data_IF_584503552379
#
_entry.id   IF_584503552379
#
_cell.length_a   1.000
_cell.length_b   1.000
_cell.length_c   1.000
_cell.angle_alpha   90.00
_cell.angle_beta   90.00
_cell.angle_gamma   90.00
#
_symmetry.space_group_name_H-M   'P 1'
#
loop_
_entity.id
_entity.type
_entity.pdbx_description
1 polymer ?
#
# COMPACT_ATOMS: atom_id res chain seq x y z
N UNK A 1 -15.76 1.23 1.59
CA UNK A 1 -15.40 2.42 1.50
C UNK A 1 -13.67 2.22 1.08
N UNK A 2 -13.31 3.89 0.17
CA UNK A 2 -11.76 3.44 -0.26
C UNK A 2 -11.18 4.48 0.27
N UNK A 3 -11.72 5.67 1.42
CA UNK A 3 -10.84 6.17 2.19
C UNK A 3 -11.81 7.36 2.93
N UNK A 4 -11.18 8.05 3.98
CA UNK A 4 -11.26 8.92 4.95
C UNK A 4 -10.68 10.21 4.62
N UNK A 5 -11.19 11.70 4.41
CA UNK A 5 -10.78 12.36 3.73
C UNK A 5 -11.30 13.62 4.86
N UNK A 6 -10.07 14.57 5.18
CA UNK A 6 -10.60 15.44 6.24
C UNK A 6 -10.37 16.78 4.84
N UNK A 7 -12.17 17.26 4.90
CA UNK A 7 -11.52 18.50 3.92
C UNK A 7 -11.51 19.99 4.93
N UNK A 8 -10.99 20.73 4.32
CA UNK A 8 -10.36 21.90 5.56
C UNK A 8 -10.49 22.93 4.67
N UNK A 9 -11.18 24.37 5.26
CA UNK A 9 -11.51 25.28 4.55
C UNK A 9 -12.41 26.26 5.43
N UNK A 10 -11.71 27.36 5.18
CA UNK A 10 -12.82 28.77 6.59
C UNK A 10 -14.22 28.60 6.17
N UNK A 11 -14.63 28.87 4.64
CA UNK A 11 -15.62 28.77 4.07
C UNK A 11 -16.32 27.55 3.87
N UNK A 12 -17.49 27.28 4.72
CA UNK A 12 -18.66 26.23 4.42
C UNK A 12 -18.79 25.82 3.33
N UNK A 13 -19.14 27.13 2.22
CA UNK A 13 -19.28 26.75 0.86
C UNK A 13 -18.65 25.51 0.17
N UNK A 14 -17.20 25.98 0.51
CA UNK A 14 -16.05 25.27 -0.58
C UNK A 14 -16.61 23.78 0.42
N UNK A 15 -16.19 23.56 1.51
CA UNK A 15 -15.82 22.63 2.38
C UNK A 15 -17.50 21.65 2.03
N UNK A 16 -18.45 22.17 2.20
CA UNK A 16 -19.66 21.21 1.32
C UNK A 16 -19.51 20.98 -0.34
N UNK A 17 -19.28 21.80 -0.99
CA UNK A 17 -19.06 21.50 -2.61
C UNK A 17 -18.20 20.13 -2.67
N UNK A 18 -16.95 20.12 -1.65
CA UNK A 18 -15.89 19.03 -1.73
C UNK A 18 -16.02 17.68 -1.37
N UNK A 19 -16.95 17.55 0.00
CA UNK A 19 -17.63 16.84 0.55
C UNK A 19 -18.69 16.07 -0.14
N UNK A 20 -19.64 17.19 -0.78
CA UNK A 20 -20.48 16.46 -1.89
C UNK A 20 -19.86 15.36 -3.31
N UNK A 21 -18.93 16.37 -3.71
CA UNK A 21 -17.85 15.54 -4.77
C UNK A 21 -17.04 14.15 -4.77
N UNK A 22 -16.58 14.07 -2.91
CA UNK A 22 -15.82 13.27 -2.73
C UNK A 22 -17.10 12.06 -2.26
N UNK A 23 -18.03 12.16 -1.84
CA UNK A 23 -18.87 11.53 -1.65
C UNK A 23 -19.40 10.58 -2.70
N UNK A 24 -19.91 11.11 -3.38
CA UNK A 24 -20.48 10.70 -4.82
C UNK A 24 -19.31 10.40 -5.51
N UNK A 25 -18.52 9.70 -4.99
CA UNK A 25 -17.36 8.73 -5.39
C UNK A 25 -17.01 7.84 -4.08
N UNK A 26 -17.48 7.68 -3.31
CA UNK A 26 -18.00 6.88 -1.90
C UNK A 26 -16.32 6.53 -1.10
N UNK A 27 -16.36 8.34 -1.08
CA UNK A 27 -14.80 8.31 0.15
C UNK A 27 -15.89 8.93 1.49
N UNK A 28 -15.20 8.34 2.80
CA UNK A 28 -15.77 8.98 4.02
C UNK A 28 -15.36 9.93 4.49
N UNK A 29 -15.97 11.13 4.26
CA UNK A 29 -15.37 12.72 4.13
C UNK A 29 -16.24 13.27 6.12
N UNK A 30 -15.56 13.91 6.18
CA UNK A 30 -15.29 14.81 7.43
C UNK A 30 -14.65 16.47 6.97
N UNK A 31 -15.96 17.14 7.49
CA UNK A 31 -15.05 18.85 7.61
C UNK A 31 -14.49 19.07 8.65
N UNK A 32 -13.69 20.67 8.04
CA UNK A 32 -13.00 21.09 9.59
C UNK A 32 -13.09 22.75 8.88
N UNK A 33 -13.06 23.87 9.62
CA UNK A 33 -13.97 25.49 9.08
C UNK A 33 -12.33 26.30 9.71
N UNK A 34 -11.46 25.33 10.12
CA UNK A 34 -10.27 26.40 10.64
C UNK A 34 -8.81 25.08 10.50
N UNK A 35 -7.80 26.03 11.00
CA UNK A 35 -6.21 25.26 10.65
C UNK A 35 -6.28 24.64 12.03
N UNK A 36 -7.15 25.34 12.92
CA UNK A 36 -7.12 24.80 14.45
C UNK A 36 -7.65 23.11 14.64
N UNK A 37 -8.89 22.89 13.85
CA UNK A 37 -9.66 22.54 13.77
C UNK A 37 -8.85 20.99 13.25
N UNK A 38 -8.03 21.68 12.04
CA UNK A 38 -7.88 20.85 11.35
C UNK A 38 -6.43 19.58 12.19
N UNK A 39 -6.03 20.33 12.99
CA UNK A 39 -4.59 19.69 13.92
C UNK A 39 -5.48 19.04 14.88
N UNK A 40 -6.38 18.98 15.10
CA UNK A 40 -7.28 18.22 16.47
C UNK A 40 -8.00 17.05 15.77
N UNK A 41 -8.57 17.26 14.19
CA UNK A 41 -8.97 16.17 14.15
C UNK A 41 -8.06 15.03 13.63
N UNK A 42 -7.07 15.78 12.98
CA UNK A 42 -6.18 14.60 12.47
C UNK A 42 -5.79 13.81 13.25
N UNK A 43 -5.57 14.01 14.98
CA UNK A 43 -5.53 13.41 16.10
C UNK A 43 -6.12 12.36 16.53
N UNK A 44 -7.73 13.29 16.26
CA UNK A 44 -8.67 12.05 17.06
C UNK A 44 -9.06 11.66 15.56
N UNK A 45 -9.50 11.55 14.52
CA UNK A 45 -10.14 11.13 13.51
C UNK A 45 -9.18 9.83 13.04
N UNK A 46 -8.15 9.86 13.04
CA UNK A 46 -7.29 9.81 12.26
C UNK A 46 -7.19 9.75 10.64
N UNK A 47 -7.50 10.78 9.84
CA UNK A 47 -8.21 10.48 8.51
C UNK A 47 -6.99 9.73 7.59
N UNK A 48 -7.52 9.13 6.87
CA UNK A 48 -6.26 8.65 5.14
C UNK A 48 -5.38 9.41 4.39
N UNK A 49 -6.23 10.89 4.81
CA UNK A 49 -5.74 11.82 3.77
C UNK A 49 -6.69 13.61 4.15
N UNK A 50 -5.52 14.62 3.95
CA UNK A 50 -5.92 15.87 4.20
C UNK A 50 -5.95 16.68 3.01
N UNK A 51 -7.37 17.33 2.59
CA UNK A 51 -7.61 18.29 1.92
C UNK A 51 -7.65 19.59 2.60
N UNK A 52 -6.45 20.75 2.52
CA UNK A 52 -6.17 21.48 3.37
C UNK A 52 -6.07 23.31 2.77
N UNK A 53 -6.89 23.74 2.84
CA UNK A 53 -6.98 25.14 2.44
C UNK A 53 -5.97 26.23 3.12
N UNK A 54 -5.33 26.76 2.47
CA UNK A 54 -3.92 27.24 2.40
C UNK A 54 -4.35 28.72 3.47
N UNK A 55 -5.69 29.59 2.81
CA UNK A 55 -5.96 30.90 3.13
C UNK A 55 -6.97 31.18 4.30
N UNK A 56 -6.81 30.60 5.78
CA UNK A 56 -7.84 30.54 6.36
C UNK A 56 -7.37 31.57 8.04
N UNK A 57 -8.27 32.62 8.55
CA UNK A 57 -8.07 33.46 9.49
C UNK A 57 -7.37 32.87 11.06
N UNK A 58 -6.32 33.48 11.40
CA UNK A 58 -5.69 32.45 12.53
C UNK A 58 -4.91 32.16 12.12
N UNK A 59 -4.92 30.40 12.34
CA UNK A 59 -4.04 29.19 11.94
C UNK A 59 -3.84 28.92 10.40
N UNK A 60 -3.21 29.84 9.50
CA UNK A 60 -3.23 29.46 8.11
C UNK A 60 -2.76 27.64 8.03
N UNK A 61 -3.08 27.37 6.36
CA UNK A 61 -2.78 26.14 6.33
C UNK A 61 -1.35 25.32 6.23
N UNK A 62 -0.66 26.61 5.83
CA UNK A 62 1.09 26.16 6.09
C UNK A 62 1.66 25.79 7.73
N UNK A 63 0.86 26.27 8.55
CA UNK A 63 1.17 26.66 10.03
C UNK A 63 0.36 25.52 10.55
N UNK A 64 -0.81 25.38 10.02
CA UNK A 64 -1.52 23.54 10.06
C UNK A 64 -0.73 22.57 9.42
N UNK A 65 -0.31 22.48 8.26
CA UNK A 65 0.45 21.30 7.79
C UNK A 65 1.57 20.98 8.59
N UNK A 66 2.60 22.16 8.89
CA UNK A 66 3.95 21.91 9.90
C UNK A 66 3.57 21.31 10.86
N UNK A 67 2.47 21.42 11.85
CA UNK A 67 2.03 21.02 13.05
C UNK A 67 1.73 19.60 12.99
N UNK A 68 0.97 19.14 11.64
CA UNK A 68 0.26 17.75 11.37
C UNK A 68 1.81 17.07 11.42
N UNK A 69 2.16 17.44 10.54
CA UNK A 69 3.93 16.76 9.67
C UNK A 69 4.85 16.95 10.98
N UNK A 70 4.72 17.76 12.24
CA UNK A 70 5.72 17.83 13.39
C UNK A 70 5.52 16.58 14.25
N UNK A 71 4.29 16.23 14.34
CA UNK A 71 3.60 15.15 15.45
C UNK A 71 3.62 13.85 15.19
N UNK A 72 4.35 12.99 15.40
CA UNK A 72 4.74 11.45 15.44
C UNK A 72 3.30 11.16 14.63
N UNK A 73 2.60 11.09 15.83
CA UNK A 73 1.33 10.41 15.60
C UNK A 73 0.61 10.61 14.27
N UNK A 74 0.22 12.15 13.63
CA UNK A 74 -0.02 12.44 12.76
C UNK A 74 1.29 12.49 11.21
N UNK A 75 2.41 12.68 11.52
CA UNK A 75 3.36 13.15 10.38
C UNK A 75 3.28 11.94 9.05
N UNK A 76 2.48 10.44 9.13
CA UNK A 76 2.51 9.77 8.16
C UNK A 76 1.20 10.49 7.19
N UNK A 77 0.12 11.32 8.03
CA UNK A 77 -1.09 11.40 7.10
C UNK A 77 -0.83 12.38 5.76
N UNK A 78 -0.95 11.91 4.22
CA UNK A 78 -0.98 12.82 3.19
C UNK A 78 -1.49 14.00 3.60
N UNK A 79 -0.78 15.22 3.59
CA UNK A 79 -1.88 16.66 3.65
C UNK A 79 -1.53 16.65 1.92
N UNK A 80 -2.33 17.70 1.30
CA UNK A 80 -2.42 17.93 0.05
C UNK A 80 -3.49 19.63 0.33
N UNK A 81 -2.55 20.62 0.07
CA UNK A 81 -2.93 21.77 -0.21
C UNK A 81 -3.77 22.31 -0.88
N UNK A 82 -5.08 23.03 -0.95
CA UNK A 82 -5.84 23.69 -1.80
C UNK A 82 -6.05 24.71 -1.74
N UNK A 83 -5.54 25.37 -2.92
CA UNK A 83 -5.11 26.91 -2.71
C UNK A 83 -6.01 27.61 -4.20
N UNK A 84 -6.34 29.16 -3.79
CA UNK A 84 -6.22 30.37 -4.82
C UNK A 84 -4.98 30.61 -5.80
N UNK A 85 -3.93 30.22 -4.66
CA UNK A 85 -2.87 30.98 -4.85
C UNK A 85 -1.93 30.32 -6.20
N UNK A 86 -2.46 30.55 -7.55
CA UNK A 86 -1.71 29.38 -8.49
C UNK A 86 -0.31 30.17 -8.70
N UNK A 87 0.17 30.78 -7.77
CA UNK A 87 1.55 31.40 -7.98
C UNK A 87 2.38 30.18 -7.96
N UNK A 88 3.37 29.45 -8.51
CA UNK A 88 4.89 28.80 -8.05
C UNK A 88 5.42 28.87 -6.87
N UNK A 89 5.98 29.97 -6.67
CA UNK A 89 5.79 30.46 -5.19
C UNK A 89 5.58 29.80 -3.97
N UNK A 90 4.05 29.41 -4.33
CA UNK A 90 3.26 29.19 -2.82
C UNK A 90 3.05 27.78 -3.18
N UNK A 91 2.72 27.27 -4.43
CA UNK A 91 2.97 25.76 -4.17
C UNK A 91 4.03 25.50 -3.36
N UNK A 92 5.59 25.79 -3.92
CA UNK A 92 6.99 25.74 -2.95
C UNK A 92 6.69 25.95 -2.12
N UNK A 93 6.51 27.06 -1.51
CA UNK A 93 6.09 26.72 -0.06
C UNK A 93 5.10 26.03 0.92
N UNK A 94 4.17 25.32 0.55
CA UNK A 94 3.01 23.93 0.69
C UNK A 94 4.09 22.77 0.43
N UNK A 95 4.76 22.33 -0.16
CA UNK A 95 5.77 21.10 -0.37
C UNK A 95 6.75 21.59 0.78
N UNK A 96 7.64 22.85 0.69
CA UNK A 96 8.45 23.24 2.34
C UNK A 96 8.24 23.15 3.36
N UNK A 97 6.97 23.26 3.67
CA UNK A 97 5.80 23.13 5.12
C UNK A 97 5.45 21.79 5.23
N UNK A 98 5.78 20.47 3.81
CA UNK A 98 5.86 19.69 4.38
C UNK A 98 4.56 18.86 3.85
N UNK A 99 3.47 19.41 2.73
CA UNK A 99 2.80 18.84 2.31
C UNK A 99 3.32 18.03 1.29
N UNK A 100 2.15 16.81 0.61
CA UNK A 100 2.68 16.05 0.04
C UNK A 100 2.29 16.37 -1.44
N UNK A 101 1.27 17.35 -1.76
CA UNK A 101 0.99 17.57 -3.26
C UNK A 101 0.10 18.82 -3.09
N UNK A 102 -0.39 19.61 -3.96
CA UNK A 102 -1.65 20.48 -4.03
C UNK A 102 -1.98 20.61 -4.91
N UNK A 103 -3.48 21.26 -4.95
CA UNK A 103 -3.99 21.53 -5.87
C UNK A 103 -4.58 23.32 -6.21
N UNK A 104 -4.98 23.65 -7.24
CA UNK A 104 -4.92 25.15 -7.57
C UNK A 104 -6.55 24.84 -7.65
N UNK A 105 -7.25 26.10 -7.10
CA UNK A 105 -8.41 26.83 -7.10
C UNK A 105 -9.17 27.14 -8.70
N UNK A 106 -9.74 26.80 -8.94
CA UNK A 106 -11.24 26.15 -9.01
C UNK A 106 -10.68 24.63 -8.96
N UNK A 107 -11.28 24.03 -8.20
CA UNK A 107 -10.70 22.67 -8.23
C UNK A 107 -11.10 21.68 -9.27
N UNK A 108 -10.56 21.13 -9.88
CA UNK A 108 -10.76 19.95 -11.19
C UNK A 108 -10.74 18.90 -10.81
N UNK A 109 -12.32 17.99 -10.69
CA UNK A 109 -13.05 16.43 -10.14
C UNK A 109 -11.63 15.97 -10.26
N UNK A 110 -10.87 15.63 -11.96
CA UNK A 110 -10.21 14.53 -12.20
C UNK A 110 -9.33 14.62 -11.46
N UNK A 111 -8.34 16.33 -11.33
CA UNK A 111 -6.78 15.90 -10.96
C UNK A 111 -7.13 15.68 -8.99
N UNK A 112 -8.45 16.45 -8.75
CA UNK A 112 -8.91 15.85 -6.94
C UNK A 112 -8.88 14.37 -6.79
N UNK A 113 -9.59 13.91 -7.72
CA UNK A 113 -9.76 11.95 -7.09
C UNK A 113 -8.57 11.57 -7.80
N UNK A 114 -7.93 11.75 -8.87
CA UNK A 114 -6.84 11.10 -8.80
C UNK A 114 -5.70 10.80 -7.93
N UNK A 115 -5.75 12.47 -7.31
CA UNK A 115 -4.96 12.80 -6.15
C UNK A 115 -4.59 12.03 -4.77
N UNK A 116 -6.55 11.68 -4.44
CA UNK A 116 -6.67 11.31 -3.33
C UNK A 116 -7.00 9.72 -3.54
N UNK A 117 -7.03 8.90 -4.96
CA UNK A 117 -6.68 7.12 -4.79
C UNK A 117 -5.09 7.48 -4.69
N UNK A 118 -4.29 8.03 -5.79
CA UNK A 118 -3.11 7.75 -5.03
C UNK A 118 -2.46 8.08 -4.26
N UNK A 119 -2.54 8.89 -3.24
CA UNK A 119 -2.39 8.82 -1.92
C UNK A 119 -2.42 7.98 -0.55
N UNK A 120 -4.27 7.85 -1.25
CA UNK A 120 -4.80 7.15 0.05
C UNK A 120 -4.54 4.98 -0.43
N UNK A 121 -3.55 5.24 -1.29
CA UNK A 121 -3.02 3.90 -1.69
C UNK A 121 -1.69 3.38 -1.16
N UNK A 122 -0.99 4.64 -0.53
CA UNK A 122 0.12 4.89 -0.46
C UNK A 122 -0.01 4.69 1.25
N UNK A 123 -1.03 5.46 1.73
CA UNK A 123 -1.27 5.65 2.94
C UNK A 123 -1.59 4.04 3.25
N UNK A 124 -2.61 3.58 3.01
CA UNK A 124 -3.11 1.55 3.51
C UNK A 124 -1.43 0.93 3.61
N UNK A 125 -0.68 1.12 2.39
CA UNK A 125 0.67 0.66 2.41
C UNK A 125 1.61 0.79 4.16
N UNK A 126 1.72 2.62 4.34
CA UNK A 126 2.75 2.57 4.95
C UNK A 126 1.94 2.69 6.92
N UNK A 127 0.71 2.48 6.38
CA UNK A 127 -0.30 2.29 8.26
C UNK A 127 -0.30 0.83 8.18
N UNK A 128 0.12 -0.47 7.48
CA UNK A 128 0.22 -1.63 7.18
C UNK A 128 1.59 -1.87 7.76
N UNK A 129 2.67 -1.32 7.27
CA UNK A 129 3.77 -1.18 7.85
C UNK A 129 4.06 -0.70 9.26
N UNK A 130 3.63 0.36 9.33
CA UNK A 130 3.50 1.15 10.78
C UNK A 130 2.82 0.07 11.78
N UNK A 131 1.92 -0.88 11.68
CA UNK A 131 1.14 -1.88 12.43
C UNK A 131 2.26 -3.13 12.47
N UNK A 132 2.54 -3.61 11.79
CA UNK A 132 3.42 -4.54 11.54
C UNK A 132 4.59 -4.39 12.57
N UNK A 133 5.48 -2.69 12.69
CA UNK A 133 6.63 -2.64 13.31
C UNK A 133 5.87 -2.21 15.20
N UNK A 134 4.82 -1.54 15.02
CA UNK A 134 3.94 -1.31 16.33
C UNK A 134 3.82 -3.05 16.69
N UNK A 135 3.32 -4.14 16.23
CA UNK A 135 3.38 -5.47 17.01
C UNK A 135 4.88 -6.10 17.08
N UNK A 136 5.93 -5.80 16.31
CA UNK A 136 7.18 -6.43 16.78
C UNK A 136 7.74 -5.62 17.76
N UNK A 137 7.56 -4.24 18.07
CA UNK A 137 7.86 -3.51 19.35
C UNK A 137 6.74 -4.24 20.84
N UNK A 138 5.23 -4.64 20.61
CA UNK A 138 4.94 -5.14 21.46
C UNK A 138 5.05 -6.28 22.06
N UNK A 139 5.60 -7.36 21.45
CA UNK A 139 6.04 -8.71 21.12
C UNK A 139 7.71 -8.51 21.91
N UNK A 140 8.31 -7.40 22.45
CA UNK A 140 9.72 -7.40 22.64
C UNK A 140 10.84 -8.12 21.52
N UNK A 141 10.37 -7.61 20.16
CA UNK A 141 11.07 -8.46 19.59
C UNK A 141 11.92 -7.19 18.43
N UNK A 142 11.07 -6.27 19.13
CA UNK A 142 12.10 -4.80 18.49
C UNK A 142 12.38 -3.74 19.18
N UNK A 143 13.31 -3.38 19.27
CA UNK A 143 13.55 -2.33 20.03
C UNK A 143 13.40 -0.68 19.79
N UNK A 144 13.05 0.20 20.70
CA UNK A 144 12.43 1.52 20.24
C UNK A 144 13.67 2.13 18.90
N UNK A 145 12.45 2.89 17.93
CA UNK A 145 13.15 3.28 16.82
C UNK A 145 13.06 4.82 16.94
N UNK A 146 14.07 5.59 16.89
CA UNK A 146 13.95 6.50 16.54
C UNK A 146 13.54 6.84 15.06
N UNK A 147 12.14 7.30 14.68
CA UNK A 147 12.14 7.15 12.99
C UNK A 147 11.90 8.55 12.36
N UNK A 148 12.39 9.58 13.58
CA UNK A 148 12.39 10.81 13.36
C UNK A 148 13.91 11.34 12.42
N UNK A 149 14.59 9.95 11.97
CA UNK A 149 16.10 10.39 11.37
C UNK A 149 15.89 9.76 9.93
N UNK A 150 14.73 9.40 9.40
CA UNK A 150 14.36 8.65 8.16
C UNK A 150 14.49 10.05 7.17
N UNK A 151 15.50 11.46 7.34
CA UNK A 151 15.53 12.15 6.48
C UNK A 151 17.28 12.34 6.01
N UNK A 152 17.89 11.95 7.07
CA UNK A 152 19.09 12.26 6.87
C UNK A 152 20.26 11.68 6.36
N UNK A 153 21.24 12.34 4.94
CA UNK A 153 22.02 11.84 4.86
C UNK A 153 22.58 10.43 3.19
N UNK A 154 22.65 10.66 2.46
CA UNK A 154 22.80 9.76 1.06
C UNK A 154 21.98 10.52 0.01
N UNK A 155 23.03 10.86 -1.53
CA UNK A 155 23.06 11.10 -2.32
C UNK A 155 20.89 9.68 -3.04
N UNK A 156 20.31 10.32 -3.31
CA UNK A 156 19.00 9.28 -3.85
C UNK A 156 19.72 9.04 -5.49
N UNK A 157 19.13 8.04 -5.51
CA UNK A 157 19.80 7.35 -7.02
C UNK A 157 18.13 7.28 -7.69
N UNK A 158 18.05 8.59 -8.93
CA UNK A 158 17.54 9.13 -9.25
C UNK A 158 17.39 8.44 -11.06
N UNK A 159 16.41 7.79 -12.02
CA UNK A 159 16.51 7.31 -12.97
C UNK A 159 15.83 7.94 -13.78
N UNK A 160 15.83 8.58 -15.07
CA UNK A 160 15.05 9.44 -15.69
C UNK A 160 14.92 8.91 -17.21
N UNK A 161 13.56 8.76 -17.49
CA UNK A 161 13.48 7.80 -18.58
C UNK A 161 12.45 8.96 -19.56
N UNK A 162 13.64 9.43 -20.79
CA UNK A 162 12.54 10.41 -21.86
C UNK A 162 13.89 10.18 -22.41
N UNK A 163 13.32 10.36 -23.89
CA UNK A 163 13.96 10.39 -25.74
C UNK A 163 13.97 11.72 -25.90
N UNK A 164 13.70 12.77 -24.90
CA UNK A 164 14.05 14.39 -25.51
C UNK A 164 15.38 14.65 -24.52
N UNK A 165 16.43 15.17 -25.32
CA UNK A 165 17.61 15.12 -24.72
C UNK A 165 17.86 15.84 -24.07
N UNK A 166 16.95 17.78 -24.87
CA UNK A 166 17.15 18.78 -24.04
C UNK A 166 16.23 18.92 -22.84
N UNK A 167 15.69 18.19 -22.74
CA UNK A 167 14.71 17.97 -21.31
C UNK A 167 15.55 17.12 -20.22
N UNK A 168 15.86 16.17 -20.91
CA UNK A 168 16.98 15.47 -20.13
C UNK A 168 18.07 16.06 -19.31
N UNK A 169 18.75 16.79 -20.39
CA UNK A 169 19.96 17.54 -19.81
C UNK A 169 19.38 18.83 -18.81
N UNK A 170 18.35 19.34 -18.89
CA UNK A 170 17.67 20.06 -18.28
C UNK A 170 17.11 19.77 -16.58
N UNK A 171 16.57 18.71 -16.84
CA UNK A 171 15.62 18.06 -15.42
C UNK A 171 17.20 17.06 -14.72
N UNK A 172 18.38 16.97 -15.26
CA UNK A 172 19.40 16.31 -14.79
C UNK A 172 20.13 17.53 -14.07
N UNK A 173 20.47 18.50 -15.18
CA UNK A 173 21.50 19.37 -14.23
C UNK A 173 20.71 19.98 -13.44
N UNK A 174 19.30 20.13 -13.18
CA UNK A 174 18.82 20.45 -11.46
C UNK A 174 18.88 19.60 -10.63
N UNK A 175 19.31 18.08 -10.75
CA UNK A 175 18.87 17.36 -9.75
C UNK A 175 20.70 16.70 -9.60
N UNK A 176 21.17 16.89 -10.03
CA UNK A 176 22.94 16.36 -9.81
C UNK A 176 23.33 16.68 -9.51
N UNK A 177 23.43 17.81 -9.19
CA UNK A 177 23.79 19.16 -7.35
C UNK A 177 23.97 18.20 -6.57
N UNK A 178 22.14 17.23 -6.30
CA UNK A 178 22.06 16.25 -4.93
C UNK A 178 21.80 15.28 -4.79
N UNK A 179 22.03 14.66 -5.93
CA UNK A 179 21.28 13.39 -6.23
C UNK A 179 22.22 12.66 -7.55
N UNK A 180 22.33 11.45 -7.47
CA UNK A 180 22.70 10.66 -8.17
C UNK A 180 21.88 10.24 -9.39
N UNK A 181 21.96 11.00 -10.56
CA UNK A 181 20.83 10.85 -11.56
C UNK A 181 21.21 10.02 -13.01
N UNK A 182 20.90 8.90 -12.87
CA UNK A 182 21.08 8.28 -14.49
C UNK A 182 19.64 8.37 -15.50
N UNK A 183 20.27 8.37 -16.75
CA UNK A 183 19.15 8.58 -17.53
C UNK A 183 19.27 7.56 -18.62
N UNK A 184 18.05 7.69 -18.99
CA UNK A 184 17.97 6.23 -20.41
C UNK A 184 16.63 7.00 -21.78
N UNK A 185 17.14 6.91 -22.66
CA UNK A 185 16.25 7.27 -23.61
C UNK A 185 15.69 5.98 -24.64
N UNK A 186 16.50 4.72 -24.40
CA UNK A 186 15.49 3.46 -25.36
C UNK A 186 14.68 2.63 -24.16
N UNK A 187 13.52 2.33 -24.55
CA UNK A 187 12.23 2.32 -23.87
C UNK A 187 12.99 0.75 -23.15
N UNK A 188 13.61 -0.42 -24.04
CA UNK A 188 13.92 -1.59 -23.81
C UNK A 188 15.07 -1.88 -22.43
N UNK A 189 15.84 -1.18 -22.82
CA UNK A 189 16.98 -0.93 -21.69
C UNK A 189 16.83 -0.04 -21.09
N UNK A 190 15.99 0.83 -20.68
CA UNK A 190 15.39 1.20 -19.60
C UNK A 190 14.32 0.60 -18.46
N UNK A 191 13.77 -0.38 -19.32
CA UNK A 191 12.97 -1.62 -18.67
C UNK A 191 14.00 -2.49 -17.76
N UNK A 192 15.17 -3.30 -18.32
CA UNK A 192 15.79 -4.13 -18.27
C UNK A 192 16.47 -3.25 -16.96
N UNK A 193 17.35 -2.14 -16.81
CA UNK A 193 17.68 -1.20 -15.91
C UNK A 193 17.07 -0.98 -14.38
N UNK A 194 15.45 -0.75 -14.93
CA UNK A 194 14.73 -0.34 -14.09
C UNK A 194 14.15 -1.48 -12.98
N UNK A 195 14.14 -3.13 -13.23
CA UNK A 195 14.34 -3.88 -13.30
C UNK A 195 14.97 -4.67 -12.00
N UNK A 196 16.00 -3.45 -12.29
CA UNK A 196 17.23 -4.12 -10.76
C UNK A 196 16.83 -3.59 -9.71
N UNK A 197 16.27 -2.42 -9.87
CA UNK A 197 15.18 -2.17 -8.18
C UNK A 197 16.12 -0.93 -7.39
N UNK A 198 17.40 -0.57 -8.43
CA UNK A 198 18.33 0.00 -7.38
C UNK A 198 18.15 1.70 -7.32
N UNK A 199 16.62 2.08 -7.47
CA UNK A 199 16.43 3.47 -7.51
C UNK A 199 15.79 4.09 -6.26
N UNK A 200 15.41 5.39 -6.11
CA UNK A 200 14.86 5.86 -4.85
C UNK A 200 13.51 6.86 -5.32
N UNK A 201 13.94 6.44 -6.99
CA UNK A 201 13.00 7.31 -7.59
C UNK A 201 13.04 6.95 -9.56
N UNK A 202 12.48 6.72 -9.83
CA UNK A 202 12.04 7.40 -11.43
C UNK A 202 10.69 8.19 -11.74
N UNK A 203 11.16 9.19 -12.71
CA UNK A 203 10.86 9.97 -13.42
C UNK A 203 10.89 9.51 -15.25
N UNK A 204 9.29 9.68 -15.39
CA UNK A 204 9.33 8.97 -17.00
C UNK A 204 8.73 10.52 -17.71
N UNK A 205 9.15 10.38 -18.89
CA UNK A 205 8.14 11.55 -19.62
C UNK A 205 7.08 10.61 -20.05
N UNK A 206 6.03 11.48 -20.26
CA UNK A 206 4.48 10.84 -20.19
C UNK A 206 4.27 10.94 -21.62
N UNK A 207 5.20 11.83 -22.81
CA UNK A 207 5.57 11.85 -24.24
C UNK A 207 6.75 11.60 -24.97
N UNK A 208 6.94 10.33 -24.37
CA UNK A 208 7.66 9.43 -25.08
C UNK A 208 7.24 8.74 -26.62
N UNK A 209 8.11 9.08 -27.80
CA UNK A 209 7.90 8.76 -29.18
C UNK A 209 8.26 7.02 -29.54
N UNK A 210 9.02 6.45 -28.90
CA UNK A 210 9.25 5.25 -29.47
C UNK A 210 8.51 3.94 -28.41
N UNK A 211 7.79 4.38 -27.11
CA UNK A 211 7.00 3.49 -26.36
C UNK A 211 5.82 4.02 -26.04
N UNK A 212 4.60 3.35 -25.66
CA UNK A 212 3.58 4.49 -25.03
C UNK A 212 3.89 3.83 -23.42
N UNK A 213 4.01 5.16 -22.37
CA UNK A 213 4.42 5.34 -21.44
C UNK A 213 3.52 4.63 -20.30
N UNK A 214 2.71 5.24 -20.64
CA UNK A 214 1.40 3.99 -19.66
C UNK A 214 1.82 2.35 -19.52
N UNK A 215 2.37 1.73 -20.60
CA UNK A 215 2.70 0.96 -20.56
C UNK A 215 3.46 0.65 -19.78
N UNK A 216 4.91 1.30 -20.28
CA UNK A 216 6.36 1.62 -19.08
C UNK A 216 6.03 1.39 -17.47
N UNK A 217 5.23 2.25 -17.35
CA UNK A 217 4.65 2.34 -16.10
C UNK A 217 4.10 0.99 -15.15
N UNK A 218 3.33 0.64 -15.85
CA UNK A 218 2.40 -0.61 -15.51
C UNK A 218 3.11 -1.68 -15.44
N UNK A 219 4.05 -1.83 -16.18
CA UNK A 219 5.29 -3.05 -16.23
C UNK A 219 6.58 -2.49 -14.78
N UNK A 220 6.88 -1.32 -14.70
CA UNK A 220 8.00 -1.25 -13.87
C UNK A 220 6.66 -1.94 -12.29
N UNK A 221 5.66 -1.60 -12.64
CA UNK A 221 4.80 -1.57 -11.23
C UNK A 221 4.50 -3.25 -11.38
N UNK A 222 4.41 -3.90 -11.91
CA UNK A 222 4.00 -5.83 -12.14
C UNK A 222 5.61 -6.48 -11.28
N UNK A 223 6.85 -5.62 -11.62
CA UNK A 223 7.70 -6.27 -10.59
C UNK A 223 7.81 -6.09 -9.05
N UNK A 224 7.95 -6.92 -8.39
CA UNK A 224 8.12 -7.03 -7.15
C UNK A 224 9.21 -6.05 -6.41
N UNK A 225 10.67 -6.08 -7.18
CA UNK A 225 11.45 -4.76 -6.80
C UNK A 225 11.36 -3.28 -6.36
N UNK A 226 10.63 -3.56 -7.71
CA UNK A 226 10.20 -1.90 -8.31
C UNK A 226 8.62 -1.45 -8.02
N UNK A 227 8.04 -2.09 -7.58
CA UNK A 227 6.24 -2.13 -7.38
C UNK A 227 6.42 -0.92 -6.71
N UNK A 228 7.24 -0.84 -5.34
CA UNK A 228 7.37 0.41 -4.05
C UNK A 228 8.10 1.52 -5.02
N UNK A 229 8.95 1.74 -5.53
CA UNK A 229 9.75 2.74 -6.09
C UNK A 229 9.06 3.45 -7.29
N UNK A 230 8.99 5.39 -6.02
CA UNK A 230 7.89 5.59 -6.49
C UNK A 230 8.75 6.02 -8.39
N UNK A 231 7.40 6.64 -8.95
CA UNK A 231 6.98 7.16 -9.81
C UNK A 231 6.68 8.58 -10.13
N UNK A 232 7.30 9.51 -10.98
CA UNK A 232 6.91 10.67 -11.28
C UNK A 232 6.86 10.90 -12.43
N UNK A 233 5.71 11.05 -13.31
CA UNK A 233 5.14 11.64 -14.21
C UNK A 233 5.68 12.95 -14.95
N UNK A 234 6.28 13.47 -15.66
CA UNK A 234 6.38 14.75 -16.74
C UNK A 234 5.04 14.59 -18.11
N UNK A 235 4.31 15.40 -17.52
CA UNK A 235 3.28 15.06 -18.66
C UNK A 235 2.73 16.81 -19.04
N UNK A 236 2.26 16.68 -20.23
CA UNK A 236 2.41 17.99 -21.42
C UNK A 236 1.03 18.58 -20.53
N UNK A 237 1.13 19.98 -20.14
CA UNK A 237 0.12 20.66 -19.74
C UNK A 237 -0.70 20.65 -20.54
N UNK A 238 -2.63 20.41 -19.89
CA UNK A 238 -3.28 20.00 -20.90
C UNK A 238 -3.77 18.68 -21.08
N UNK A 239 -3.07 17.46 -20.69
CA UNK A 239 -3.40 16.15 -20.99
C UNK A 239 -4.06 15.56 -20.04
N UNK A 240 -4.77 16.20 -19.21
CA UNK A 240 -5.71 15.81 -18.22
C UNK A 240 -6.32 14.04 -18.39
N UNK A 241 -6.56 13.35 -19.78
CA UNK A 241 -6.38 12.35 -19.67
C UNK A 241 -5.45 11.52 -19.76
N UNK A 242 -4.94 11.96 -20.03
CA UNK A 242 -3.13 10.73 -19.64
C UNK A 242 -2.65 10.91 -18.35
N UNK A 243 -2.84 12.22 -18.16
CA UNK A 243 -2.50 12.06 -16.38
C UNK A 243 -3.15 11.26 -15.71
N UNK A 244 -4.44 10.94 -15.75
CA UNK A 244 -5.52 10.30 -15.07
C UNK A 244 -4.95 8.87 -15.27
N UNK A 245 -4.92 8.32 -16.37
CA UNK A 245 -4.55 6.84 -16.30
C UNK A 245 -2.68 6.74 -15.86
N UNK A 246 -2.16 7.80 -16.07
CA UNK A 246 -0.72 7.84 -15.33
C UNK A 246 -1.15 7.55 -14.03
N UNK A 247 -1.54 8.05 -13.37
CA UNK A 247 -2.27 7.86 -11.80
C UNK A 247 -2.55 6.38 -11.32
N UNK A 248 -3.67 6.38 -12.19
CA UNK A 248 -4.91 4.86 -11.70
C UNK A 248 -3.81 3.86 -11.88
N UNK A 249 -2.43 3.66 -12.97
CA UNK A 249 -1.67 2.97 -12.97
C UNK A 249 -0.53 2.63 -12.06
N UNK A 250 -0.40 3.53 -11.21
CA UNK A 250 0.41 3.78 -10.03
C UNK A 250 1.36 5.08 -10.20
N UNK A 251 1.21 5.59 -10.79
CA UNK A 251 2.07 6.59 -10.76
C UNK A 251 1.73 7.58 -9.62
N UNK A 252 2.87 8.02 -8.73
CA UNK A 252 2.78 8.53 -7.54
C UNK A 252 2.32 10.17 -7.68
N UNK A 253 2.96 10.61 -8.54
CA UNK A 253 2.85 11.96 -8.63
C UNK A 253 3.23 12.74 -10.13
N UNK A 254 3.22 14.22 -10.51
CA UNK A 254 3.40 14.45 -11.80
C UNK A 254 4.12 15.53 -11.73
N UNK A 255 4.58 16.34 -12.66
CA UNK A 255 4.90 17.63 -13.46
C UNK A 255 4.75 17.98 -14.49
N UNK A 256 3.86 19.23 -14.85
CA UNK A 256 3.70 19.61 -15.50
C UNK A 256 4.29 20.74 -16.52
N UNK A 257 4.89 20.27 -17.67
CA UNK A 257 5.54 20.96 -18.68
C UNK A 257 5.28 22.31 -19.01
N UNK A 258 5.80 23.53 -18.94
CA UNK A 258 7.63 23.47 -18.50
C UNK A 258 7.85 23.52 -17.10
N UNK A 259 8.93 22.20 -16.99
CA UNK A 259 9.40 21.77 -15.58
C UNK A 259 10.16 22.58 -15.09
N UNK A 260 9.46 23.47 -13.72
CA UNK A 260 10.19 24.37 -13.21
C UNK A 260 11.25 23.94 -11.85
N UNK A 261 12.41 24.38 -11.71
CA UNK A 261 13.30 24.30 -10.71
C UNK A 261 12.91 23.47 -9.81
N UNK A 262 12.21 24.64 -9.07
CA UNK A 262 11.50 24.16 -7.54
C UNK A 262 10.43 23.57 -7.19
N UNK A 263 9.38 23.42 -7.85
CA UNK A 263 8.53 22.49 -8.42
C UNK A 263 9.35 21.23 -8.03
N UNK A 264 10.09 20.60 -9.07
CA UNK A 264 10.60 19.65 -9.39
C UNK A 264 11.53 19.05 -8.22
N UNK A 265 12.42 20.03 -7.47
CA UNK A 265 12.98 19.81 -6.23
C UNK A 265 11.63 19.15 -5.10
N UNK A 266 11.21 19.94 -5.13
CA UNK A 266 10.45 19.90 -4.15
C UNK A 266 9.60 18.54 -4.20
N UNK A 267 9.16 18.53 -5.42
CA UNK A 267 8.31 16.93 -5.51
C UNK A 267 9.28 15.73 -5.39
N UNK A 268 10.56 15.74 -5.77
CA UNK A 268 11.55 14.86 -5.77
C UNK A 268 11.52 14.69 -4.43
N UNK A 269 12.14 15.48 -3.49
CA UNK A 269 12.24 15.50 -2.38
C UNK A 269 11.17 14.52 -1.56
N UNK A 270 10.10 15.15 -1.70
CA UNK A 270 8.67 14.30 -1.07
C UNK A 270 8.59 12.72 -1.53
N UNK A 271 9.17 12.28 -2.90
CA UNK A 271 8.94 10.93 -3.14
C UNK A 271 9.90 10.64 -2.34
N UNK A 272 11.39 11.03 -2.82
CA UNK A 272 12.46 9.93 -1.86
C UNK A 272 12.24 10.34 -0.16
N UNK A 273 11.75 11.31 0.31
CA UNK A 273 11.79 11.00 1.74
C UNK A 273 10.38 10.08 1.95
N UNK A 274 9.01 10.00 1.35
CA UNK A 274 8.37 8.82 1.44
C UNK A 274 9.02 7.64 1.09
N UNK A 275 9.76 7.19 0.02
CA UNK A 275 10.56 6.01 -0.22
C UNK A 275 11.10 5.40 1.35
N UNK A 276 12.17 6.48 1.57
CA UNK A 276 12.88 6.30 2.71
C UNK A 276 12.28 5.87 4.34
N UNK A 277 11.08 6.48 4.12
CA UNK A 277 10.88 6.27 5.16
C UNK A 277 9.97 4.60 5.26
N UNK A 278 9.15 4.20 4.09
CA UNK A 278 9.07 3.26 3.86
C UNK A 278 10.43 2.06 4.15
N UNK A 279 10.91 2.38 3.38
CA UNK A 279 12.43 1.35 3.37
C UNK A 279 12.90 1.24 4.77
N UNK A 280 12.74 2.16 5.78
CA UNK A 280 13.09 1.90 6.83
C UNK A 280 12.73 1.49 7.84
N UNK A 281 11.16 1.44 7.67
CA UNK A 281 9.91 0.79 8.05
C UNK A 281 10.25 -0.75 7.95
N UNK A 282 10.59 -1.03 6.61
CA UNK A 282 10.74 -2.44 6.11
C UNK A 282 12.01 -3.01 6.45
N UNK A 283 13.39 -2.12 6.64
CA UNK A 283 14.68 -2.56 6.56
C UNK A 283 14.68 -3.31 8.25
N UNK A 284 13.95 -2.18 9.26
CA UNK A 284 14.26 -2.58 10.73
C UNK A 284 13.04 -3.56 10.96
N UNK A 285 12.50 -4.07 9.96
CA UNK A 285 11.32 -4.90 9.92
C UNK A 285 12.03 -6.07 9.95
N UNK A 286 12.46 -6.35 8.61
CA UNK A 286 13.72 -7.57 7.66
C UNK A 286 14.83 -7.52 9.34
N UNK A 287 15.29 -6.64 9.42
CA UNK A 287 16.85 -7.06 10.09
C UNK A 287 16.08 -7.67 11.82
N UNK A 288 15.17 -7.27 12.27
CA UNK A 288 14.37 -7.88 13.20
C UNK A 288 14.25 -9.25 13.82
N UNK A 289 13.81 -9.94 11.82
CA UNK A 289 12.97 -10.56 12.18
C UNK A 289 13.41 -11.54 10.62
N UNK A 290 14.27 -13.09 10.96
CA UNK A 290 13.71 -13.93 10.48
C UNK A 290 13.48 -15.36 11.17
N UNK A 291 13.88 -15.66 12.66
CA UNK A 291 13.76 -16.61 13.75
C UNK A 291 12.39 -16.49 14.96
N UNK A 292 11.83 -15.06 14.89
CA UNK A 292 11.17 -14.63 16.01
C UNK A 292 9.70 -14.90 15.79
N UNK A 293 8.97 -14.51 14.59
CA UNK A 293 7.88 -14.16 14.05
C UNK A 293 7.38 -15.15 12.71
N UNK A 294 8.62 -15.93 12.41
CA UNK A 294 8.46 -16.68 11.07
C UNK A 294 8.43 -17.65 11.55
N UNK A 295 7.54 -18.72 10.86
CA UNK A 295 7.80 -20.52 10.57
C UNK A 295 8.84 -20.80 10.59
N UNK A 296 9.36 -21.44 10.94
CA UNK A 296 10.83 -21.99 10.40
C UNK A 296 10.94 -22.92 9.14
N UNK A 297 10.01 -23.40 8.83
CA UNK A 297 9.52 -24.78 7.63
C UNK A 297 9.08 -23.75 6.62
N UNK A 298 7.91 -23.00 6.19
CA UNK A 298 7.44 -22.10 6.05
C UNK A 298 8.25 -21.24 5.18
N UNK A 299 8.26 -20.02 5.93
CA UNK A 299 8.88 -18.83 5.98
C UNK A 299 7.46 -17.50 6.48
N UNK A 300 6.78 -18.27 6.38
CA UNK A 300 5.24 -17.03 6.75
C UNK A 300 5.53 -17.23 8.31
N UNK A 301 4.31 -16.11 8.62
CA UNK A 301 4.39 -15.74 9.43
C UNK A 301 3.97 -16.71 10.83
N UNK A 302 4.22 -17.19 11.80
CA UNK A 302 4.01 -17.88 12.86
C UNK A 302 2.66 -17.07 13.51
N UNK A 303 1.67 -18.67 14.18
CA UNK A 303 0.66 -18.18 15.04
C UNK A 303 0.90 -17.08 16.29
N UNK A 304 1.99 -17.18 16.73
CA UNK A 304 1.94 -15.94 17.84
C UNK A 304 1.84 -14.55 17.18
N UNK A 305 2.68 -14.39 16.49
CA UNK A 305 2.68 -12.98 15.54
C UNK A 305 1.10 -12.76 14.94
N UNK A 306 0.60 -13.26 14.40
CA UNK A 306 -0.95 -13.50 14.18
C UNK A 306 -1.66 -13.23 15.27
N UNK A 307 -2.08 -13.64 16.37
CA UNK A 307 -2.59 -13.31 17.61
C UNK A 307 -2.66 -12.01 18.00
N UNK A 308 -1.25 -11.29 17.64
CA UNK A 308 -0.70 -9.61 17.96
C UNK A 308 -1.23 -9.64 17.24
N UNK A 309 -1.16 -9.36 15.97
CA UNK A 309 -1.19 -8.81 15.16
C UNK A 309 -2.51 -8.48 14.61
N UNK A 310 -3.75 -9.74 14.24
CA UNK A 310 -4.77 -9.41 14.07
C UNK A 310 -5.59 -8.88 15.33
N UNK A 311 -5.38 -8.67 16.21
CA UNK A 311 -6.28 -7.74 17.24
C UNK A 311 -5.81 -6.30 16.71
N UNK A 312 -5.06 -5.67 16.65
CA UNK A 312 -4.97 -4.31 15.86
C UNK A 312 -5.32 -4.68 14.65
N UNK A 313 -5.76 -5.14 13.76
CA UNK A 313 -6.08 -5.41 12.25
C UNK A 313 -7.61 -5.07 12.25
N UNK A 314 -8.12 -5.79 13.20
CA UNK A 314 -9.43 -5.85 13.63
C UNK A 314 -9.68 -4.75 14.76
N UNK A 315 -9.09 -3.93 15.21
CA UNK A 315 -9.77 -2.54 15.97
C UNK A 315 -9.79 -1.05 14.89
N UNK A 316 -8.81 -1.71 13.97
CA UNK A 316 -8.08 -0.71 12.85
C UNK A 316 -9.61 -0.40 11.49
N UNK A 317 -9.57 -2.19 11.22
CA UNK A 317 -11.45 -2.40 10.62
C UNK A 317 -12.81 -2.03 11.17
N UNK A 318 -12.65 -2.22 12.62
CA UNK A 318 -13.79 -1.50 13.37
C UNK A 318 -13.93 0.10 13.03
N UNK A 319 -13.06 0.46 13.54
CA UNK A 319 -12.77 2.30 13.99
C UNK A 319 -12.77 2.61 12.04
N UNK A 320 -12.32 2.29 11.20
CA UNK A 320 -12.33 2.67 9.93
C UNK A 320 -13.53 1.82 8.93
N UNK A 321 -14.47 1.76 9.93
CA UNK A 321 -15.35 0.77 9.07
C UNK A 321 -15.39 0.31 7.64
N UNK A 322 -14.21 -0.51 7.33
CA UNK A 322 -13.46 -0.86 6.58
C UNK A 322 -13.57 -2.49 6.71
N UNK A 323 -13.90 -3.46 5.81
CA UNK A 323 -13.95 -5.04 5.71
C UNK A 323 -11.99 -5.27 6.49
N UNK A 324 -12.42 -6.55 7.04
CA UNK A 324 -11.14 -7.38 7.19
C UNK A 324 -11.96 -9.07 7.24
N UNK A 325 -11.53 -9.46 6.28
CA UNK A 325 -11.75 -10.81 6.12
C UNK A 325 -10.59 -11.99 6.08
N UNK A 326 -10.89 -12.97 6.76
CA UNK A 326 -9.53 -14.02 7.10
C UNK A 326 -10.45 -15.11 6.35
N UNK A 327 -8.75 -16.23 5.80
CA UNK A 327 -9.23 -17.40 5.11
C UNK A 327 -8.75 -17.85 6.28
N UNK A 328 -9.10 -19.41 6.45
CA UNK A 328 -8.17 -20.46 6.84
C UNK A 328 -8.27 -21.46 5.91
N UNK A 329 -7.00 -22.66 5.86
CA UNK A 329 -6.84 -23.12 4.90
C UNK A 329 -6.00 -24.40 5.35
N UNK A 330 -6.94 -26.01 4.98
CA UNK A 330 -6.04 -26.96 5.55
C UNK A 330 -5.91 -27.68 4.11
N UNK A 331 -4.72 -28.53 4.17
CA UNK A 331 -4.39 -29.65 3.60
C UNK A 331 -5.28 -30.71 3.51
N UNK A 332 -5.52 -31.47 2.55
CA UNK A 332 -6.89 -32.47 2.24
C UNK A 332 -5.36 -33.43 2.32
N UNK A 333 -6.42 -34.40 2.99
CA UNK A 333 -5.69 -35.60 3.81
C UNK A 333 -4.00 -35.55 3.48
N UNK A 334 -3.69 -34.71 4.59
CA UNK A 334 -2.67 -34.99 4.87
C UNK A 334 -1.66 -35.86 5.94
N UNK A 335 -2.48 -36.14 6.48
CA UNK A 335 -2.48 -37.54 7.33
C UNK A 335 -1.44 -38.85 6.35
N UNK A 336 -2.74 -38.84 5.49
CA UNK A 336 -2.59 -40.00 4.87
C UNK A 336 -1.30 -39.52 3.27
N UNK A 337 -0.45 -38.14 2.93
CA UNK A 337 0.21 -38.04 2.29
C UNK A 337 1.99 -38.43 3.30
N UNK A 338 1.52 -38.03 4.72
CA UNK A 338 2.63 -38.04 5.67
C UNK A 338 3.27 -39.84 5.42
N UNK A 339 1.62 -40.66 6.24
CA UNK A 339 1.27 -42.07 6.15
C UNK A 339 2.13 -43.24 4.89
N UNK A 340 1.63 -42.27 3.52
CA UNK A 340 2.27 -42.91 2.42
C UNK A 340 3.76 -42.58 2.14
N UNK A 341 3.79 -41.55 2.30
CA UNK A 341 4.97 -41.02 1.26
C UNK A 341 6.33 -40.31 2.77
N UNK A 342 6.18 -40.61 3.82
CA UNK A 342 6.86 -39.95 4.67
C UNK A 342 7.10 -38.62 4.80
N UNK A 343 7.54 -37.84 6.73
CA UNK A 343 7.57 -36.50 6.48
C UNK A 343 7.77 -35.62 6.25
N UNK A 344 9.47 -35.93 5.69
CA UNK A 344 9.91 -35.00 4.34
C UNK A 344 9.01 -34.60 3.41
N UNK A 345 8.21 -35.36 2.60
CA UNK A 345 7.14 -35.29 1.73
C UNK A 345 5.84 -34.36 1.85
N UNK A 346 6.13 -34.49 3.24
CA UNK A 346 4.80 -33.54 3.91
C UNK A 346 5.46 -32.63 3.93
N UNK A 347 6.58 -32.21 4.37
CA UNK A 347 7.40 -30.96 4.81
C UNK A 347 7.43 -30.04 3.43
N UNK A 348 7.59 -31.11 2.43
CA UNK A 348 8.02 -30.52 0.95
C UNK A 348 6.47 -29.94 0.63
N UNK A 349 5.41 -30.46 1.15
CA UNK A 349 3.99 -30.41 0.20
C UNK A 349 3.68 -28.44 0.41
N UNK A 350 3.96 -28.90 2.63
CA UNK A 350 3.56 -27.59 3.15
C UNK A 350 4.41 -26.42 2.50
N UNK A 351 5.60 -26.74 2.19
CA UNK A 351 6.30 -25.32 1.85
C UNK A 351 5.87 -25.02 0.52
N UNK A 352 5.34 -25.56 -0.38
CA UNK A 352 5.10 -25.72 -1.80
C UNK A 352 3.80 -24.54 -1.54
N UNK A 353 2.54 -25.37 -1.06
CA UNK A 353 1.67 -24.82 -0.83
C UNK A 353 2.05 -23.02 0.04
N UNK A 354 2.57 -23.21 0.77
CA UNK A 354 3.45 -21.54 1.51
C UNK A 354 3.72 -20.66 0.85
N UNK A 355 4.71 -21.42 -0.26
CA UNK A 355 4.89 -20.63 -1.27
C UNK A 355 3.84 -19.78 -2.16
N UNK A 356 2.77 -20.77 -2.81
CA UNK A 356 1.47 -20.53 -3.59
C UNK A 356 1.05 -19.23 -2.75
N UNK A 357 0.54 -19.38 -1.50
CA UNK A 357 0.16 -18.37 -0.43
C UNK A 357 0.52 -17.27 -0.93
N UNK A 358 1.82 -17.32 -0.53
CA UNK A 358 2.70 -15.89 -0.31
C UNK A 358 2.86 -15.42 -1.81
N UNK A 359 2.68 -15.85 -2.84
CA UNK A 359 2.70 -15.24 -4.36
C UNK A 359 1.55 -14.80 -4.29
N UNK A 360 0.17 -15.66 -4.07
CA UNK A 360 -1.09 -15.16 -4.44
C UNK A 360 -1.72 -13.79 -3.59
N UNK A 361 -1.35 -13.85 -2.11
CA UNK A 361 -1.78 -12.76 -1.51
C UNK A 361 -1.02 -11.52 -1.55
N UNK A 362 -1.31 -10.23 -1.22
CA UNK A 362 -1.09 -8.93 -1.45
C UNK A 362 0.27 -8.51 -0.58
N UNK A 363 1.35 -7.38 -0.64
CA UNK A 363 1.95 -7.49 0.30
C UNK A 363 1.70 -6.87 1.59
N UNK A 364 0.33 -6.44 1.95
CA UNK A 364 -0.64 -5.45 2.77
C UNK A 364 -1.05 -7.05 3.61
N UNK A 365 -1.66 -8.19 3.22
CA UNK A 365 -1.95 -9.05 3.71
C UNK A 365 -1.17 -9.72 4.93
N UNK A 366 -1.27 -10.65 5.25
CA UNK A 366 -0.93 -11.54 6.74
C UNK A 366 -0.96 -12.78 6.26
N UNK A 367 -0.11 -13.59 5.70
CA UNK A 367 0.04 -15.01 5.51
C UNK A 367 0.55 -15.90 6.64
N UNK A 368 0.23 -16.92 7.26
CA UNK A 368 0.64 -17.31 8.65
C UNK A 368 0.26 -19.11 8.60
N UNK A 369 1.56 -19.70 9.04
CA UNK A 369 1.26 -21.35 9.30
C UNK A 369 0.81 -21.17 10.88
N UNK A 370 -0.94 -21.49 10.59
CA UNK A 370 -1.81 -21.28 11.90
C UNK A 370 -1.17 -22.70 12.83
N UNK A 371 -1.12 -23.70 11.90
CA UNK A 371 -0.99 -25.16 12.62
C UNK A 371 -0.24 -26.04 11.82
N UNK A 372 0.09 -27.20 12.40
CA UNK A 372 0.86 -28.06 11.56
C UNK A 372 0.63 -28.59 9.79
N UNK A 373 -0.87 -28.62 9.93
CA UNK A 373 -1.23 -28.31 7.81
C UNK A 373 -2.18 -27.21 7.83
N UNK A 374 -2.59 -26.57 8.47
CA UNK A 374 -3.30 -25.22 8.71
C UNK A 374 -2.79 -23.63 8.32
N UNK A 375 -3.33 -22.62 7.05
CA UNK A 375 -2.80 -21.91 7.58
C UNK A 375 -3.90 -20.44 7.60
N UNK A 376 -3.50 -19.62 8.09
CA UNK A 376 -4.26 -18.46 7.76
C UNK A 376 -3.55 -16.96 6.97
N UNK A 377 -5.29 -16.71 6.37
CA UNK A 377 -4.14 -15.48 6.05
C UNK A 377 -5.59 -13.94 5.78
N UNK A 378 -5.11 -13.59 6.64
CA UNK A 378 -6.02 -12.10 7.20
C UNK A 378 -5.13 -10.67 5.91
N UNK A 379 -6.47 -10.42 5.74
CA UNK A 379 -6.45 -9.50 3.88
C UNK A 379 -7.42 -8.07 4.71
N UNK A 380 -6.69 -6.92 5.16
CA UNK A 380 -7.05 -6.34 5.44
C UNK A 380 -8.08 -5.25 4.19
N UNK A 381 -8.55 -4.27 4.45
CA UNK A 381 -9.40 -3.29 3.53
C UNK A 381 -10.31 -4.87 2.30
N UNK A 382 -10.73 -5.98 2.61
CA UNK A 382 -11.26 -6.87 1.50
C UNK A 382 -12.75 -7.10 2.44
N UNK A 383 -13.23 -6.90 1.72
CA UNK A 383 -14.83 -7.31 1.26
C UNK A 383 -14.87 -8.73 1.33
N UNK A 384 -15.87 -9.54 1.81
CA UNK A 384 -16.51 -11.12 1.60
C UNK A 384 -16.05 -11.74 0.22
N UNK A 385 -17.06 -10.73 -0.89
CA UNK A 385 -17.28 -11.25 -2.48
C UNK A 385 -15.39 -11.12 -2.81
N UNK A 386 -14.81 -10.63 -2.76
CA UNK A 386 -13.40 -10.25 -3.12
C UNK A 386 -12.04 -11.48 -2.26
N UNK A 387 -12.77 -11.67 -1.43
CA UNK A 387 -11.79 -13.12 -0.08
C UNK A 387 -12.05 -13.91 -1.03
N UNK A 388 -13.78 -14.05 -1.47
CA UNK A 388 -14.02 -15.25 -2.18
C UNK A 388 -13.38 -15.69 -3.59
N UNK A 389 -13.06 -14.87 -4.29
CA UNK A 389 -12.20 -14.74 -6.05
C UNK A 389 -10.74 -15.70 -5.01
N UNK A 390 -10.23 -14.41 -4.45
CA UNK A 390 -8.82 -15.07 -3.98
C UNK A 390 -8.60 -16.38 -3.41
N UNK A 391 -9.75 -17.16 -2.73
CA UNK A 391 -10.22 -17.82 -1.84
C UNK A 391 -9.94 -18.94 -3.16
N UNK A 392 -11.38 -18.72 -3.89
CA UNK A 392 -11.01 -19.78 -5.51
C UNK A 392 -9.85 -19.82 -6.39
N UNK A 393 -9.10 -18.98 -6.29
CA UNK A 393 -8.03 -18.73 -7.40
C UNK A 393 -6.86 -19.29 -6.89
N UNK A 394 -6.59 -19.48 -5.09
CA UNK A 394 -5.79 -20.25 -4.58
C UNK A 394 -5.83 -21.44 -4.60
N UNK A 395 -7.10 -21.87 -4.25
CA UNK A 395 -7.93 -23.33 -4.52
C UNK A 395 -7.06 -23.92 -5.65
N UNK A 396 -7.26 -23.35 -6.99
CA UNK A 396 -7.45 -23.63 -7.93
C UNK A 396 -5.83 -23.80 -8.45
N UNK A 397 -5.37 -22.70 -8.21
CA UNK A 397 -4.28 -22.97 -8.39
C UNK A 397 -3.10 -24.16 -7.36
N UNK A 398 -3.58 -24.44 -6.51
CA UNK A 398 -2.90 -26.01 -5.56
C UNK A 398 -3.58 -26.95 -6.05
N UNK A 399 -5.20 -26.86 -6.48
CA UNK A 399 -5.22 -28.40 -7.37
C UNK A 399 -4.94 -28.62 -8.52
N UNK A 400 -4.36 -27.41 -9.42
CA UNK A 400 -3.69 -27.87 -10.22
C UNK A 400 -2.50 -27.84 -10.13
N UNK A 401 -2.08 -27.81 -9.42
CA UNK A 401 -0.41 -27.93 -9.36
C UNK A 401 0.27 -29.38 -9.01
N UNK A 402 1.13 -30.20 -9.50
CA UNK A 402 1.60 -31.21 -8.86
C UNK A 402 2.89 -30.69 -8.32
N UNK A 403 3.06 -31.05 -6.60
CA UNK A 403 4.41 -31.49 -6.23
C UNK A 403 5.08 -32.84 -6.75
N UNK A 404 6.17 -31.82 -7.24
CA UNK A 404 7.16 -33.49 -7.60
C UNK A 404 8.25 -34.10 -6.23
N UNK A 405 7.92 -35.30 -6.69
CA UNK A 405 8.50 -36.30 -5.68
C UNK A 405 10.04 -36.75 -6.31
N UNK A 406 11.15 -37.11 -4.80
CA UNK A 406 12.13 -38.00 -4.83
C UNK A 406 12.76 -37.22 -7.05
N UNK A 407 13.74 -36.25 -6.89
CA UNK A 407 14.32 -36.10 -8.02
C UNK A 407 13.80 -36.30 -9.73
N UNK A 408 12.17 -35.48 -8.93
CA UNK A 408 11.14 -35.59 -10.26
C UNK A 408 10.53 -36.64 -10.98
N UNK A 409 10.63 -38.04 -10.44
CA UNK A 409 10.16 -39.21 -11.05
C UNK A 409 8.95 -39.16 -10.49
N UNK A 410 8.11 -39.01 -9.69
CA UNK A 410 7.11 -39.17 -9.34
C UNK A 410 6.23 -37.62 -9.03
N UNK A 411 5.10 -37.42 -9.14
CA UNK A 411 3.93 -36.09 -8.27
C UNK A 411 3.36 -36.67 -7.68
N UNK A 412 2.55 -35.97 -7.12
CA UNK A 412 1.44 -35.91 -6.32
C UNK A 412 0.32 -34.94 -6.29
N UNK A 413 -0.87 -35.10 -6.24
CA UNK A 413 -1.68 -33.53 -6.17
C UNK A 413 -2.35 -33.87 -5.02
N UNK A 414 -2.66 -31.97 -4.86
CA UNK A 414 -2.56 -31.80 -3.26
C UNK A 414 -3.73 -31.05 -3.26
N UNK A 415 -4.79 -31.40 -2.88
CA UNK A 415 -5.82 -29.81 -2.87
C UNK A 415 -6.10 -29.55 -1.11
N UNK A 416 -6.92 -28.15 -0.94
CA UNK A 416 -7.05 -27.68 0.12
C UNK A 416 -8.52 -27.09 0.28
N UNK A 417 -8.93 -27.49 1.99
CA UNK A 417 -10.05 -27.12 1.76
C UNK A 417 -10.10 -25.73 2.66
N UNK A 418 -10.98 -24.53 2.39
CA UNK A 418 -10.63 -23.26 2.49
C UNK A 418 -12.20 -22.71 3.28
N UNK A 419 -12.00 -22.24 4.30
CA UNK A 419 -13.21 -21.31 5.43
C UNK A 419 -12.79 -19.80 4.97
N UNK A 420 -14.03 -18.96 4.98
CA UNK A 420 -13.85 -17.62 5.06
C UNK A 420 -14.51 -17.48 6.03
N UNK A 421 -14.41 -15.83 6.61
CA UNK A 421 -15.06 -15.24 7.27
C UNK A 421 -14.81 -13.69 6.99
N UNK A 422 -15.46 -13.12 7.38
CA UNK A 422 -15.67 -11.26 7.41
C UNK A 422 -16.41 -10.86 8.47
N UNK A 423 -15.78 -9.67 8.75
CA UNK A 423 -16.04 -8.58 9.26
C UNK A 423 -17.59 -7.68 9.33
N UNK A 424 -17.97 -8.08 7.97
CA UNK A 424 -19.26 -7.01 7.55
C UNK A 424 -20.37 -7.80 8.13
N UNK A 425 -20.25 -8.98 8.30
CA UNK A 425 -21.23 -10.18 9.30
C UNK A 425 -20.98 -10.64 10.59
N UNK A 426 -20.01 -9.75 11.04
CA UNK A 426 -19.96 -9.67 12.24
C UNK A 426 -21.09 -9.01 13.35
N UNK A 427 -20.98 -9.56 14.49
CA UNK A 427 -22.18 -8.64 15.17
C UNK A 427 -21.48 -7.15 15.88
N UNK A 428 -21.79 -6.23 16.19
CA UNK A 428 -21.59 -4.80 16.95
C UNK A 428 -20.57 -5.09 17.61
N UNK A 429 -20.62 -6.29 18.20
CA UNK A 429 -19.59 -6.48 19.42
C UNK A 429 -18.38 -7.36 18.80
N UNK A 430 -17.98 -7.90 17.92
CA UNK A 430 -17.58 -8.72 17.54
C UNK A 430 -16.06 -8.73 17.64
N UNK A 431 -15.25 -10.10 17.89
CA UNK A 431 -14.32 -10.12 18.20
C UNK A 431 -13.03 -10.84 17.01
N UNK A 432 -11.75 -10.05 17.03
CA UNK A 432 -10.97 -10.96 16.36
C UNK A 432 -11.17 -13.01 16.23
N UNK A 433 -11.33 -13.36 17.33
CA UNK A 433 -11.37 -14.88 18.06
C UNK A 433 -12.57 -14.89 17.20
N UNK A 434 -13.40 -14.54 17.34
CA UNK A 434 -14.86 -14.98 17.11
C UNK A 434 -15.53 -14.91 15.09
N UNK A 435 -14.18 -14.03 14.66
CA UNK A 435 -13.56 -14.13 13.25
C UNK A 435 -13.34 -15.35 12.58
N UNK A 436 -12.24 -15.41 13.51
CA UNK A 436 -11.48 -17.08 13.14
C UNK A 436 -12.07 -18.05 13.38
N UNK A 437 -12.90 -18.01 14.63
CA UNK A 437 -14.00 -19.21 14.84
C UNK A 437 -15.10 -19.03 13.90
N UNK A 438 -16.11 -18.21 13.13
CA UNK A 438 -16.74 -18.45 11.72
C UNK A 438 -15.66 -18.83 10.55
N UNK A 439 -14.86 -18.71 10.58
CA UNK A 439 -13.60 -19.56 9.15
C UNK A 439 -13.39 -20.49 9.37
N UNK A 440 -13.24 -21.05 10.99
CA UNK A 440 -12.90 -22.60 11.38
C UNK A 440 -14.19 -23.06 10.97
N UNK A 441 -15.53 -22.78 11.32
CA UNK A 441 -16.56 -23.57 10.92
C UNK A 441 -17.05 -23.57 9.77
N UNK A 442 -16.79 -22.45 8.87
CA UNK A 442 -16.66 -22.54 7.16
C UNK A 442 -15.54 -23.81 6.96
N UNK A 443 -14.38 -23.90 7.25
CA UNK A 443 -13.96 -24.86 6.47
C UNK A 443 -13.96 -26.37 7.40
N UNK A 444 -14.25 -26.10 7.74
CA UNK A 444 -15.02 -27.35 9.14
C UNK A 444 -16.25 -28.43 7.84
N UNK A 445 -17.13 -27.28 7.11
CA UNK A 445 -18.11 -27.59 6.25
C UNK A 445 -17.88 -27.50 5.03
N UNK A 446 -16.65 -27.05 4.62
CA UNK A 446 -15.83 -27.35 3.57
C UNK A 446 -14.74 -29.37 3.35
N UNK A 447 -14.49 -29.55 4.26
CA UNK A 447 -14.35 -30.50 4.80
C UNK A 447 -15.24 -32.13 4.83
N UNK A 448 -16.31 -31.26 5.64
CA UNK A 448 -17.64 -32.43 5.46
C UNK A 448 -18.04 -32.44 4.36
N UNK A 449 -18.38 -31.41 3.53
CA UNK A 449 -18.72 -31.12 2.06
C UNK A 449 -18.48 -31.90 0.86
N UNK A 450 -16.93 -32.39 1.42
CA UNK A 450 -16.50 -33.61 -0.31
C UNK A 450 -14.92 -32.82 -0.38
N UNK A 451 -14.78 -31.85 0.51
CA UNK A 451 -13.72 -31.01 0.34
C UNK A 451 -13.08 -30.03 -0.77
N UNK A 452 -11.92 -29.90 -1.13
CA UNK A 452 -11.09 -29.73 -2.49
C UNK A 452 -12.37 -28.50 -2.89
N UNK A 453 -12.95 -27.27 -1.72
CA UNK A 453 -14.01 -26.07 -2.05
C UNK A 453 -13.66 -24.74 -1.08
N UNK A 454 -13.96 -24.26 -1.84
CA UNK A 454 -13.93 -22.61 -0.97
C UNK A 454 -15.62 -22.84 0.39
N UNK A 455 -15.31 -22.41 1.40
CA UNK A 455 -16.94 -22.33 2.21
C UNK A 455 -16.64 -21.01 2.98
N UNK A 456 -17.63 -20.03 2.75
CA UNK A 456 -17.98 -19.10 3.42
C UNK A 456 -18.82 -19.24 4.61
N UNK A 457 -18.45 -18.88 5.65
CA UNK A 457 -19.01 -18.59 6.94
C UNK A 457 -20.37 -17.70 6.60
N UNK A 458 -21.45 -18.43 7.44
CA UNK A 458 -22.55 -17.80 7.44
C UNK A 458 -22.40 -16.56 8.59
N UNK A 459 -23.29 -15.62 8.00
CA UNK A 459 -23.70 -14.92 9.88
C UNK A 459 -24.20 -15.69 10.67
N UNK A 460 -23.82 -15.34 12.02
CA UNK A 460 -24.04 -16.33 12.95
C UNK A 460 -26.17 -15.54 13.41
#
# INVERSE_FOLDING_TARGET
MTARVLVVDDLEPNVKLLEAKLRAEYFDVLGAFSGREAVERAKTDQPDIILLDVMMPGMDGFEACRIIKSTPETAHIPIVMVTALDQQADRVAGLKAGADDFLTKPVEDVALFARVRSLSRLKTMTDELRLRYATGKSLGVMGAIDLTDAGADGKARIFIIDDQADQVDRVRSLLAEKHEVSTESDPEVALSRAKTGDFDLVIVNMALEKMDPLRLCSTIRSFEETRLTPLLAIVRQGDTRRLVRALDIGVNDYLSRPVDRNELTARVATQIRRKRYVDQLRSKFEASLEMAVTDQLTGLFNRRYLASHLSGMFDRAFWTGRPLSLLILDIDHFKSINDTHGHDIGDKVIQEIAAKIRNSVRGIDLACRYGGEEFLVAMPDTDRHFAGIVAERLRQEIADHEVTLNSGRDSIKVTVSIGISSTEEGPKDDTGQRLIKRADEALYAAKTGGRNRVIMGAAA
#
